data_IF_295204023199
#
_entry.id   IF_295204023199
#
_cell.length_a   1.000
_cell.length_b   1.000
_cell.length_c   1.000
_cell.angle_alpha   90.00
_cell.angle_beta   90.00
_cell.angle_gamma   90.00
#
_symmetry.space_group_name_H-M   'P 1'
#
loop_
_entity.id
_entity.type
_entity.pdbx_description
1 polymer ?
#
# COMPACT_ATOMS: atom_id res chain seq x y z
N UNK A 1 20.39 4.29 -25.51
CA UNK A 1 20.88 3.45 -24.20
C UNK A 1 19.94 4.13 -22.90
N UNK A 2 19.33 3.54 -22.23
CA UNK A 2 17.84 3.88 -21.41
C UNK A 2 18.47 3.00 -19.87
N UNK A 3 19.10 3.94 -19.63
CA UNK A 3 19.24 2.97 -17.65
C UNK A 3 17.47 3.26 -17.05
N UNK A 4 17.02 2.11 -16.01
CA UNK A 4 15.99 2.13 -15.39
C UNK A 4 16.26 1.64 -13.91
N UNK A 5 16.50 2.73 -12.73
CA UNK A 5 16.35 2.67 -11.30
C UNK A 5 15.28 2.04 -10.85
N UNK A 6 15.21 0.34 -9.90
CA UNK A 6 14.02 0.38 -9.42
C UNK A 6 13.62 -0.58 -10.27
N UNK A 7 12.90 -1.73 -9.61
CA UNK A 7 11.52 -2.77 -10.14
C UNK A 7 10.65 -3.13 -9.34
N UNK A 8 9.80 -1.60 -9.13
CA UNK A 8 8.61 -2.33 -7.98
C UNK A 8 7.69 -1.84 -9.55
N UNK A 9 6.28 -1.50 -8.96
CA UNK A 9 5.78 -1.90 -10.17
C UNK A 9 5.08 -0.61 -11.00
N UNK A 10 6.08 0.28 -10.91
CA UNK A 10 6.06 1.24 -12.14
C UNK A 10 7.38 0.88 -13.07
N UNK A 11 8.10 0.16 -12.68
CA UNK A 11 9.56 -0.43 -13.03
C UNK A 11 8.94 -1.61 -14.34
N UNK A 12 8.23 -2.25 -13.60
CA UNK A 12 7.43 -3.59 -14.08
C UNK A 12 6.33 -3.30 -15.28
N UNK A 13 5.71 -1.57 -15.24
CA UNK A 13 4.82 -1.32 -16.50
C UNK A 13 6.01 -0.85 -17.54
N UNK A 14 6.72 0.44 -17.06
CA UNK A 14 7.55 0.96 -18.06
C UNK A 14 8.50 0.64 -19.10
N UNK A 15 9.34 -0.89 -18.27
CA UNK A 15 10.39 -1.37 -18.90
C UNK A 15 10.19 -2.22 -20.32
N UNK A 16 8.44 -2.63 -20.54
CA UNK A 16 8.31 -3.36 -21.66
C UNK A 16 8.29 -2.46 -22.75
N UNK A 17 7.38 -1.48 -22.19
CA UNK A 17 7.37 -0.27 -23.08
C UNK A 17 8.65 0.18 -23.90
N UNK A 18 9.70 0.74 -22.74
CA UNK A 18 11.53 1.00 -23.18
C UNK A 18 12.19 -0.30 -24.31
N UNK A 19 11.91 -1.41 -23.73
CA UNK A 19 12.48 -2.30 -24.80
C UNK A 19 11.73 -2.66 -25.72
N UNK A 20 10.65 -2.10 -26.49
CA UNK A 20 9.94 -1.87 -27.61
C UNK A 20 10.56 -0.61 -28.87
N UNK A 21 11.18 0.26 -27.58
CA UNK A 21 11.84 1.67 -28.73
C UNK A 21 12.91 2.23 -28.22
N UNK A 22 13.73 1.60 -26.73
CA UNK A 22 15.04 1.64 -27.25
C UNK A 22 15.80 1.14 -27.46
N UNK A 23 16.73 1.61 -28.08
CA UNK A 23 18.24 0.59 -28.74
C UNK A 23 19.04 -0.52 -27.74
N UNK A 24 19.23 -0.04 -26.05
CA UNK A 24 19.28 -0.44 -25.15
C UNK A 24 18.95 0.00 -23.97
N UNK A 25 18.13 -0.93 -23.33
CA UNK A 25 17.53 -0.94 -21.92
C UNK A 25 18.61 -1.53 -20.70
N UNK A 26 18.90 -1.12 -19.78
CA UNK A 26 19.78 -1.70 -18.58
C UNK A 26 18.57 -1.43 -17.47
N UNK A 27 18.25 -2.58 -16.34
CA UNK A 27 17.32 -2.42 -15.71
C UNK A 27 18.47 -3.00 -14.64
N UNK A 28 18.13 -1.96 -13.52
CA UNK A 28 19.51 -1.48 -12.42
C UNK A 28 18.48 -1.86 -11.23
N UNK A 29 18.21 -3.09 -10.63
CA UNK A 29 17.51 -4.06 -9.51
C UNK A 29 18.37 -4.21 -8.44
N UNK A 30 18.38 -4.03 -7.11
CA UNK A 30 18.55 -4.39 -5.81
C UNK A 30 17.58 -5.05 -5.55
N UNK A 31 15.98 -5.63 -5.87
CA UNK A 31 15.54 -6.46 -4.98
C UNK A 31 14.34 -6.67 -6.29
N UNK A 32 14.05 -7.94 -6.57
CA UNK A 32 13.20 -8.61 -7.73
C UNK A 32 11.73 -8.42 -6.93
N UNK A 33 10.92 -7.86 -7.66
CA UNK A 33 9.39 -8.22 -7.31
C UNK A 33 9.03 -9.13 -7.97
N UNK A 34 7.65 -9.61 -6.87
CA UNK A 34 6.64 -10.87 -7.38
C UNK A 34 6.15 -10.14 -8.87
N UNK A 35 6.23 -10.89 -9.54
CA UNK A 35 5.31 -11.10 -11.00
C UNK A 35 4.72 -11.83 -11.12
N UNK A 36 2.97 -11.56 -11.07
CA UNK A 36 2.05 -12.70 -11.08
C UNK A 36 1.40 -11.91 -12.73
N UNK A 37 0.55 -13.08 -13.28
CA UNK A 37 -0.36 -12.86 -14.36
C UNK A 37 -1.05 -11.29 -14.38
N UNK A 38 -1.47 -10.75 -14.90
CA UNK A 38 -2.04 -9.55 -15.33
C UNK A 38 -3.50 -9.45 -15.86
N UNK A 39 -3.53 -10.93 -17.17
CA UNK A 39 -4.55 -11.07 -17.83
C UNK A 39 -5.45 -10.36 -18.51
N UNK A 40 -4.94 -9.01 -18.57
CA UNK A 40 -5.49 -7.71 -19.34
C UNK A 40 -5.97 -8.30 -20.39
N UNK A 41 -7.56 -7.60 -20.55
CA UNK A 41 -8.24 -7.78 -21.53
C UNK A 41 -9.25 -7.11 -22.13
N UNK A 42 -10.02 -7.28 -23.02
CA UNK A 42 -11.11 -6.07 -23.47
C UNK A 42 -12.47 -6.33 -22.19
N UNK A 43 -13.35 -5.50 -22.03
CA UNK A 43 -14.47 -5.62 -21.23
C UNK A 43 -15.28 -6.22 -21.85
N UNK A 44 -15.93 -7.52 -21.08
CA UNK A 44 -17.50 -7.74 -22.15
C UNK A 44 -18.31 -6.88 -21.63
N UNK A 45 -19.13 -6.61 -22.23
CA UNK A 45 -19.49 -5.36 -23.10
C UNK A 45 -21.34 -5.69 -22.43
N UNK A 46 -21.60 -7.00 -22.44
CA UNK A 46 -23.24 -8.04 -22.21
C UNK A 46 -22.69 -8.32 -20.92
N UNK A 47 -21.90 -8.78 -20.28
CA UNK A 47 -21.16 -8.57 -18.72
C UNK A 47 -22.04 -7.20 -18.08
N UNK A 48 -20.88 -6.25 -18.46
CA UNK A 48 -21.26 -4.85 -17.77
C UNK A 48 -22.53 -4.61 -17.84
N UNK A 49 -23.43 -4.83 -19.18
CA UNK A 49 -24.59 -4.04 -19.22
C UNK A 49 -25.35 -4.75 -18.17
N UNK A 50 -25.58 -5.71 -17.97
CA UNK A 50 -26.41 -6.85 -16.95
C UNK A 50 -26.42 -6.20 -15.55
N UNK A 51 -25.15 -5.45 -15.40
CA UNK A 51 -24.96 -4.73 -14.01
C UNK A 51 -26.05 -4.16 -13.28
N UNK A 52 -26.43 -4.03 -12.54
CA UNK A 52 -28.18 -3.96 -11.32
C UNK A 52 -27.14 -2.48 -10.49
N UNK A 53 -27.67 -1.84 -10.44
CA UNK A 53 -27.74 -0.56 -9.03
C UNK A 53 -26.92 -1.05 -7.77
N UNK A 54 -25.88 -0.54 -6.98
CA UNK A 54 -25.24 -1.22 -5.93
C UNK A 54 -24.04 -2.22 -6.10
N UNK A 55 -23.93 -3.01 -7.74
CA UNK A 55 -23.14 -3.46 -8.13
C UNK A 55 -21.24 -2.97 -7.57
N UNK A 56 -21.30 -2.06 -7.59
CA UNK A 56 -19.82 -1.62 -7.69
C UNK A 56 -19.18 -1.97 -6.16
N UNK A 57 -20.35 -1.66 -4.85
CA UNK A 57 -20.05 -1.53 -3.89
C UNK A 57 -19.96 -3.16 -3.45
N UNK A 58 -20.86 -4.19 -4.03
CA UNK A 58 -21.05 -5.34 -3.81
C UNK A 58 -19.20 -5.82 -4.12
N UNK A 59 -18.82 -5.68 -5.53
CA UNK A 59 -17.96 -6.05 -6.28
C UNK A 59 -16.78 -5.76 -5.31
N UNK A 60 -16.78 -4.46 -4.57
CA UNK A 60 -15.54 -4.12 -3.52
C UNK A 60 -15.22 -5.00 -2.93
N UNK A 61 -16.97 -4.64 -2.38
CA UNK A 61 -16.50 -5.76 -0.90
C UNK A 61 -16.39 -7.09 -0.97
N UNK A 62 -16.53 -7.79 -1.72
CA UNK A 62 -16.06 -9.03 -2.42
C UNK A 62 -15.00 -9.41 -2.36
N UNK A 63 -14.48 -8.13 -3.44
CA UNK A 63 -13.35 -7.92 -3.55
C UNK A 63 -11.82 -8.18 -2.15
N UNK A 64 -12.74 -6.76 -1.23
CA UNK A 64 -11.92 -6.69 -0.13
C UNK A 64 -12.01 -8.28 0.91
N UNK A 65 -13.22 -8.46 0.90
CA UNK A 65 -13.14 -10.40 1.47
C UNK A 65 -12.21 -11.35 1.31
N UNK A 66 -12.04 -11.05 -0.28
CA UNK A 66 -11.16 -12.00 -1.26
C UNK A 66 -9.96 -11.92 -1.13
N UNK A 67 -9.20 -10.82 -0.79
CA UNK A 67 -7.91 -10.33 -0.22
C UNK A 67 -7.66 -9.81 0.87
N UNK A 68 -8.38 -10.24 1.91
CA UNK A 68 -7.76 -10.26 3.49
C UNK A 68 -8.63 -11.37 4.21
N UNK A 69 -8.48 -12.24 3.56
CA UNK A 69 -8.52 -13.69 4.18
C UNK A 69 -9.80 -14.26 4.81
N UNK A 70 -11.12 -13.57 3.94
CA UNK A 70 -12.32 -13.52 4.53
C UNK A 70 -12.97 -15.00 3.42
N UNK A 71 -12.64 -15.13 2.22
CA UNK A 71 -13.06 -16.44 1.32
C UNK A 71 -14.57 -16.26 1.44
N UNK A 72 -14.68 -15.06 0.55
CA UNK A 72 -16.83 -15.23 0.32
C UNK A 72 -16.57 -16.36 -0.94
N UNK A 73 -18.03 -16.61 -0.74
CA UNK A 73 -18.31 -18.06 -1.61
C UNK A 73 -18.15 -17.94 -2.88
N UNK A 74 -17.89 -16.92 -3.92
CA UNK A 74 -17.77 -16.59 -5.17
C UNK A 74 -16.40 -15.56 -4.85
N UNK A 75 -15.81 -15.64 -6.48
CA UNK A 75 -14.73 -14.61 -6.77
C UNK A 75 -15.68 -13.76 -7.46
N UNK A 76 -15.79 -12.45 -7.24
CA UNK A 76 -16.29 -11.82 -8.56
C UNK A 76 -15.04 -11.26 -9.62
N UNK A 77 -13.76 -11.31 -9.21
CA UNK A 77 -12.67 -10.53 -9.68
C UNK A 77 -11.79 -11.40 -10.35
N UNK A 78 -11.24 -12.68 -9.68
CA UNK A 78 -10.72 -13.49 -10.29
C UNK A 78 -9.58 -12.93 -10.98
N UNK A 79 -9.02 -12.44 -10.62
CA UNK A 79 -7.75 -12.05 -10.86
C UNK A 79 -6.62 -12.12 -9.73
N UNK A 80 -4.87 -12.02 -10.68
CA UNK A 80 -3.79 -12.43 -9.53
C UNK A 80 -3.85 -11.78 -7.86
N UNK A 81 -4.76 -11.17 -7.69
CA UNK A 81 -4.54 -10.36 -6.05
C UNK A 81 -5.42 -11.18 -5.58
N UNK A 82 -6.81 -11.63 -6.00
CA UNK A 82 -7.38 -12.87 -5.46
C UNK A 82 -7.24 -14.36 -5.67
N UNK A 83 -6.19 -14.97 -6.31
CA UNK A 83 -5.36 -15.88 -6.57
C UNK A 83 -4.44 -15.69 -5.41
N UNK A 84 -3.38 -14.89 -5.49
CA UNK A 84 -2.52 -14.77 -4.37
C UNK A 84 -2.80 -14.32 -3.03
N UNK A 85 -3.94 -13.82 -2.64
CA UNK A 85 -4.50 -13.12 -1.55
C UNK A 85 -5.27 -13.75 -0.20
N UNK A 86 -5.92 -14.68 -1.29
CA UNK A 86 -7.15 -15.61 -0.64
C UNK A 86 -6.93 -16.07 0.93
N UNK A 87 -6.07 -16.12 0.72
CA UNK A 87 -5.30 -17.11 2.36
C UNK A 87 -4.46 -15.59 2.55
N UNK A 88 -5.01 -15.04 3.57
CA UNK A 88 -4.40 -14.42 4.77
C UNK A 88 -3.31 -14.76 5.35
N UNK A 89 -1.85 -14.85 5.20
CA UNK A 89 -0.87 -15.76 5.61
C UNK A 89 0.09 -14.46 7.01
N UNK A 90 -0.82 -13.45 6.98
CA UNK A 90 -0.16 -12.33 7.61
C UNK A 90 -1.16 -12.85 9.31
N UNK A 91 -1.44 -13.68 9.48
CA UNK A 91 -2.74 -13.95 10.67
C UNK A 91 -1.67 -14.35 11.31
N UNK A 92 -1.60 -13.90 12.87
CA UNK A 92 -0.85 -14.67 14.18
C UNK A 92 -1.86 -15.78 14.29
N UNK A 93 -1.04 -17.06 14.24
CA UNK A 93 -2.19 -18.19 15.37
C UNK A 93 -0.96 -18.76 16.40
N UNK A 94 -1.39 -19.09 17.49
CA UNK A 94 -0.94 -19.91 18.37
C UNK A 94 -1.04 -21.14 18.26
N UNK A 95 -1.83 -21.82 17.20
CA UNK A 95 -1.98 -22.84 16.60
C UNK A 95 -0.80 -23.82 16.04
N UNK A 96 0.06 -24.67 16.60
CA UNK A 96 1.33 -25.10 15.29
C UNK A 96 0.56 -25.48 13.86
N UNK A 97 -0.32 -26.12 13.87
CA UNK A 97 -0.58 -26.97 12.36
C UNK A 97 -1.24 -25.57 11.57
N UNK A 98 -2.03 -24.85 12.06
CA UNK A 98 -2.47 -23.43 11.18
C UNK A 98 -1.71 -22.58 10.64
N UNK A 99 -0.22 -22.52 11.56
CA UNK A 99 0.96 -21.89 11.42
C UNK A 99 1.62 -22.46 10.37
N UNK A 100 2.00 -23.59 10.18
CA UNK A 100 2.79 -24.35 9.47
C UNK A 100 1.66 -24.46 8.24
N UNK A 101 0.32 -24.31 8.40
CA UNK A 101 -0.34 -24.39 6.79
C UNK A 101 -0.48 -23.07 6.78
N UNK A 102 -0.48 -21.82 6.82
CA UNK A 102 -0.08 -20.26 6.20
C UNK A 102 1.40 -20.48 5.81
N UNK A 103 2.40 -20.93 6.35
CA UNK A 103 3.64 -21.07 6.04
C UNK A 103 3.52 -22.12 4.28
N UNK A 104 3.12 -22.84 4.63
CA UNK A 104 2.96 -24.06 3.29
C UNK A 104 2.17 -23.13 2.29
N UNK A 105 0.75 -22.00 2.94
CA UNK A 105 0.31 -21.41 1.38
C UNK A 105 1.30 -19.93 1.36
N UNK A 106 1.89 -19.14 2.11
CA UNK A 106 2.69 -18.31 1.40
C UNK A 106 3.94 -18.92 0.42
N UNK A 107 4.78 -20.33 0.95
CA UNK A 107 5.41 -20.99 0.05
C UNK A 107 5.03 -21.19 -0.84
N UNK A 108 4.14 -21.89 -1.42
CA UNK A 108 3.56 -22.38 -2.60
C UNK A 108 3.38 -21.03 -3.24
N UNK A 109 2.73 -20.07 -2.75
CA UNK A 109 2.62 -18.84 -3.45
C UNK A 109 3.49 -18.50 -4.55
N UNK A 110 4.36 -17.82 -3.25
CA UNK A 110 6.03 -17.77 -4.08
C UNK A 110 6.64 -18.67 -4.65
N UNK A 111 6.85 -20.04 -4.99
CA UNK A 111 7.29 -20.48 -5.82
C UNK A 111 6.70 -20.68 -6.75
N UNK A 112 5.29 -20.90 -7.05
CA UNK A 112 4.41 -20.35 -8.43
C UNK A 112 4.82 -19.37 -9.19
N UNK A 113 5.31 -18.05 -8.33
CA UNK A 113 5.68 -16.92 -9.22
C UNK A 113 7.01 -17.38 -9.09
N UNK A 114 8.00 -17.94 -8.86
CA UNK A 114 9.25 -18.19 -9.02
C UNK A 114 9.17 -19.21 -10.25
N UNK A 115 8.23 -20.09 -10.57
CA UNK A 115 8.38 -21.03 -11.27
C UNK A 115 7.99 -20.32 -12.49
N UNK A 116 7.12 -19.40 -12.51
CA UNK A 116 6.73 -18.19 -13.95
C UNK A 116 7.87 -17.97 -14.38
N UNK A 117 8.92 -17.32 -13.78
CA UNK A 117 9.52 -17.10 -13.97
C UNK A 117 10.66 -17.90 -14.66
N UNK A 118 11.62 -19.07 -14.18
CA UNK A 118 11.52 -20.51 -14.92
C UNK A 118 10.99 -20.67 -16.48
N UNK A 119 9.62 -20.67 -16.28
CA UNK A 119 8.88 -21.00 -17.53
C UNK A 119 9.26 -20.00 -18.90
N UNK A 120 9.48 -18.38 -18.43
CA UNK A 120 9.00 -17.05 -19.24
C UNK A 120 10.07 -16.92 -19.99
N UNK A 121 11.25 -16.66 -18.93
CA UNK A 121 12.60 -15.92 -18.70
C UNK A 121 13.78 -17.25 -19.52
N UNK A 122 14.71 -16.85 -20.74
CA UNK A 122 15.25 -17.79 -21.59
C UNK A 122 16.13 -18.48 -20.89
N UNK A 123 16.99 -17.00 -20.01
CA UNK A 123 18.55 -17.15 -19.56
C UNK A 123 18.54 -17.64 -18.49
N UNK A 124 19.17 -18.71 -18.10
CA UNK A 124 18.84 -19.15 -16.37
C UNK A 124 19.56 -18.39 -15.84
N UNK A 125 20.80 -17.62 -16.23
CA UNK A 125 20.94 -16.36 -14.93
C UNK A 125 20.55 -15.53 -15.26
N UNK A 126 19.47 -14.54 -15.72
CA UNK A 126 18.88 -13.54 -15.73
C UNK A 126 17.42 -14.26 -14.68
N UNK A 127 17.01 -15.29 -15.16
CA UNK A 127 16.04 -16.08 -14.77
C UNK A 127 16.19 -16.16 -12.88
N UNK A 128 17.29 -16.30 -12.66
CA UNK A 128 17.69 -16.53 -11.33
C UNK A 128 17.68 -15.08 -10.17
N UNK A 129 18.30 -14.41 -11.00
CA UNK A 129 18.36 -12.93 -10.72
C UNK A 129 16.69 -12.17 -10.45
N UNK A 130 15.67 -12.53 -11.08
CA UNK A 130 14.43 -12.32 -11.54
C UNK A 130 13.22 -13.07 -10.22
N UNK A 131 14.38 -14.04 -9.50
CA UNK A 131 13.35 -14.43 -8.29
C UNK A 131 12.75 -14.06 -7.02
N UNK A 132 11.92 -13.62 -6.58
CA UNK A 132 11.36 -12.85 -5.04
C UNK A 132 12.38 -13.73 -4.04
N UNK A 133 12.90 -13.47 -3.67
CA UNK A 133 13.33 -14.48 -2.38
C UNK A 133 12.67 -13.78 -0.81
N UNK A 134 11.28 -13.93 -0.71
CA UNK A 134 10.83 -13.09 0.38
C UNK A 134 9.28 -13.53 0.61
N UNK A 135 8.65 -13.02 1.50
CA UNK A 135 7.49 -13.93 1.84
C UNK A 135 6.42 -12.82 1.41
N UNK A 136 5.04 -13.26 0.36
CA UNK A 136 4.08 -12.66 -0.04
C UNK A 136 3.61 -11.12 -0.35
N UNK A 137 3.87 -11.07 1.52
CA UNK A 137 3.27 -9.79 2.08
C UNK A 137 4.79 -8.61 2.14
N UNK A 138 5.53 -9.42 2.18
CA UNK A 138 7.11 -8.07 2.23
C UNK A 138 6.98 -6.72 1.64
N UNK A 139 6.23 -7.30 0.10
CA UNK A 139 6.30 -5.82 -0.82
C UNK A 139 4.72 -6.37 -1.21
N UNK A 140 4.24 -4.87 -1.89
CA UNK A 140 3.36 -5.09 -2.67
C UNK A 140 3.64 -5.64 -4.08
N UNK A 141 2.64 -7.04 -4.27
CA UNK A 141 2.56 -7.87 -5.52
C UNK A 141 2.44 -6.74 -6.85
N UNK A 142 3.37 -7.64 -8.06
CA UNK A 142 3.08 -6.57 -9.27
C UNK A 142 2.26 -7.96 -10.55
N UNK A 143 1.52 -7.51 -11.18
CA UNK A 143 0.65 -7.99 -12.30
C UNK A 143 1.47 -7.41 -13.56
N UNK A 144 2.25 -8.37 -14.43
CA UNK A 144 2.09 -7.81 -15.82
C UNK A 144 2.87 -9.19 -16.70
N UNK A 145 1.85 -9.02 -17.99
CA UNK A 145 2.06 -10.05 -18.83
C UNK A 145 3.72 -10.14 -19.66
N UNK A 146 3.80 -8.56 -19.74
CA UNK A 146 5.12 -8.36 -20.79
C UNK A 146 6.40 -8.36 -19.92
N UNK A 147 6.55 -7.87 -18.95
CA UNK A 147 7.38 -7.61 -17.78
C UNK A 147 8.76 -8.79 -17.89
N UNK A 148 8.54 -10.10 -17.76
CA UNK A 148 9.53 -11.44 -17.59
C UNK A 148 9.57 -11.58 -19.26
N UNK A 149 8.92 -11.59 -20.12
CA UNK A 149 9.28 -11.91 -21.37
C UNK A 149 10.06 -10.60 -21.96
N UNK A 150 10.28 -9.21 -21.45
CA UNK A 150 10.90 -8.29 -22.18
C UNK A 150 12.41 -8.23 -21.95
N UNK A 151 13.18 -9.61 -20.51
CA UNK A 151 14.43 -9.90 -20.13
C UNK A 151 14.71 -11.15 -21.46
N UNK A 152 13.58 -11.87 -22.77
CA UNK A 152 14.31 -12.13 -23.56
C UNK A 152 14.98 -11.36 -24.73
N UNK A 153 14.37 -10.09 -24.93
CA UNK A 153 14.80 -9.35 -25.84
C UNK A 153 16.26 -9.60 -25.88
N UNK A 154 17.14 -8.89 -26.84
CA UNK A 154 18.44 -8.82 -27.24
C UNK A 154 19.32 -7.67 -26.47
N UNK A 155 18.32 -6.75 -26.27
CA UNK A 155 18.64 -5.10 -26.19
C UNK A 155 18.16 -4.95 -24.70
N UNK A 156 17.71 -5.55 -23.76
CA UNK A 156 17.03 -5.25 -22.26
C UNK A 156 18.07 -6.32 -21.55
N UNK A 157 19.10 -5.14 -20.74
CA UNK A 157 20.45 -5.73 -20.03
C UNK A 157 19.56 -5.70 -18.10
N UNK A 158 19.42 -6.91 -17.19
CA UNK A 158 19.65 -6.87 -16.06
C UNK A 158 21.09 -6.87 -15.53
N UNK A 159 20.56 -5.93 -14.74
CA UNK A 159 21.67 -5.41 -13.90
C UNK A 159 21.39 -5.36 -12.55
N UNK A 160 21.84 -6.49 -11.94
CA UNK A 160 21.45 -6.91 -10.54
C UNK A 160 22.92 -6.11 -9.68
N UNK A 161 22.52 -5.87 -8.63
CA UNK A 161 23.23 -4.84 -7.49
C UNK A 161 23.32 -5.78 -6.24
N UNK A 162 22.97 -7.40 -6.73
CA UNK A 162 23.06 -8.26 -4.86
C UNK A 162 23.17 -7.71 -4.10
N UNK A 163 21.35 -7.30 -3.90
CA UNK A 163 20.80 -6.18 -2.65
C UNK A 163 21.55 -5.05 -2.20
N UNK A 164 22.38 -5.16 -3.14
CA UNK A 164 23.25 -2.82 -2.44
C UNK A 164 22.76 -2.07 -3.06
N UNK A 165 22.13 -2.03 -4.32
CA UNK A 165 21.77 -0.56 -5.19
C UNK A 165 22.58 -0.67 -5.99
N UNK A 166 22.30 0.78 -6.83
CA UNK A 166 23.17 1.40 -7.29
C UNK A 166 24.37 2.72 -6.59
N UNK A 167 25.39 2.37 -6.74
CA UNK A 167 27.21 3.24 -5.52
C UNK A 167 26.85 4.57 -5.83
N UNK A 168 26.99 5.21 -7.02
CA UNK A 168 26.92 6.37 -7.11
C UNK A 168 26.36 6.45 -8.93
N UNK A 169 25.81 7.73 -9.53
CA UNK A 169 25.83 8.52 -10.87
C UNK A 169 27.15 9.17 -11.29
N UNK A 170 27.37 9.03 -12.17
CA UNK A 170 28.51 9.96 -13.43
C UNK A 170 28.04 10.05 -14.12
N UNK A 171 28.88 11.59 -14.97
CA UNK A 171 28.46 11.75 -16.09
C UNK A 171 28.08 11.17 -17.72
N UNK A 172 28.61 9.54 -17.46
CA UNK A 172 28.14 8.79 -18.59
C UNK A 172 27.37 7.98 -17.91
N UNK A 173 27.24 7.54 -16.51
CA UNK A 173 25.86 6.74 -15.74
C UNK A 173 26.10 6.01 -14.48
N UNK A 174 25.24 5.32 -14.21
CA UNK A 174 25.16 4.40 -12.72
C UNK A 174 26.13 3.57 -13.00
N UNK A 175 26.99 3.58 -11.78
CA UNK A 175 27.94 2.47 -11.12
C UNK A 175 27.50 1.75 -10.33
N UNK A 176 28.01 -0.26 -10.58
CA UNK A 176 27.36 -1.19 -10.17
C UNK A 176 28.72 -2.02 -10.26
N UNK A 177 29.21 -2.53 -9.33
CA UNK A 177 30.07 -3.37 -8.53
C UNK A 177 31.53 -2.86 -9.05
N UNK A 178 31.67 -1.36 -9.01
CA UNK A 178 33.19 -1.19 -9.67
C UNK A 178 32.63 -0.87 -10.96
N UNK A 179 31.73 -1.49 -11.84
CA UNK A 179 31.78 -1.06 -13.08
C UNK A 179 30.50 0.13 -14.06
N UNK A 180 31.37 1.07 -14.37
CA UNK A 180 30.36 2.33 -15.23
C UNK A 180 29.24 1.73 -16.14
N UNK A 181 28.51 2.12 -16.13
CA UNK A 181 27.19 1.11 -17.19
C UNK A 181 26.66 2.45 -17.95
N UNK A 182 27.37 2.96 -19.02
CA UNK A 182 27.30 3.93 -19.81
C UNK A 182 25.48 3.96 -20.47
N UNK A 183 24.58 5.34 -20.50
CA UNK A 183 23.22 5.57 -20.57
C UNK A 183 23.49 7.01 -21.40
N UNK A 184 21.86 6.94 -21.85
CA UNK A 184 21.88 8.62 -22.56
C UNK A 184 21.03 9.21 -21.72
N UNK A 185 19.60 8.08 -21.38
CA UNK A 185 18.67 8.78 -20.44
C UNK A 185 18.64 8.06 -19.02
N UNK A 186 18.71 8.26 -18.12
CA UNK A 186 18.33 7.50 -16.98
C UNK A 186 16.56 7.88 -16.24
N UNK A 187 16.39 6.51 -15.74
CA UNK A 187 14.60 6.88 -15.47
C UNK A 187 14.71 6.31 -13.57
N UNK A 188 14.34 6.99 -13.00
CA UNK A 188 14.07 6.66 -11.57
C UNK A 188 12.63 6.19 -11.69
N UNK A 189 12.55 4.75 -11.33
CA UNK A 189 11.11 4.25 -10.97
C UNK A 189 11.44 3.87 -9.70
N UNK A 190 12.12 4.78 -8.57
CA UNK A 190 13.05 4.38 -7.38
C UNK A 190 12.06 4.55 -6.49
N UNK A 191 10.34 4.75 -6.80
CA UNK A 191 9.38 4.76 -5.63
C UNK A 191 9.24 6.66 -4.89
N UNK A 192 8.61 6.57 -3.74
CA UNK A 192 7.47 7.89 -3.64
C UNK A 192 8.27 7.91 -1.94
N UNK A 193 8.20 9.18 -1.25
CA UNK A 193 8.53 9.54 -0.34
C UNK A 193 7.11 9.10 0.43
N UNK A 194 7.10 8.41 1.45
CA UNK A 194 5.99 8.17 2.43
C UNK A 194 6.37 8.02 3.87
N UNK A 195 6.96 8.27 4.39
CA UNK A 195 7.44 8.40 5.82
C UNK A 195 7.93 9.49 6.09
N UNK A 196 7.90 11.00 5.56
CA UNK A 196 7.93 12.21 5.52
C UNK A 196 6.88 12.91 6.69
N UNK A 197 7.35 13.89 7.33
CA UNK A 197 6.06 14.56 7.95
C UNK A 197 4.63 15.02 7.50
N UNK A 198 4.07 14.77 7.42
CA UNK A 198 2.55 15.60 7.02
C UNK A 198 2.37 16.78 6.58
N UNK A 199 3.31 17.87 7.34
CA UNK A 199 3.11 19.13 6.53
C UNK A 199 4.40 19.39 5.30
N UNK A 200 5.35 18.25 5.52
CA UNK A 200 5.94 18.60 4.77
C UNK A 200 5.63 18.00 2.89
N UNK A 201 4.73 17.13 3.39
CA UNK A 201 3.29 16.66 2.17
C UNK A 201 2.47 17.14 1.43
N UNK A 202 2.22 18.19 2.34
CA UNK A 202 0.94 19.15 2.15
C UNK A 202 1.65 20.78 1.56
N UNK A 203 2.97 20.78 2.00
CA UNK A 203 3.39 22.11 1.59
C UNK A 203 3.04 23.11 2.27
N UNK A 204 2.37 23.02 3.41
CA UNK A 204 2.06 24.19 3.87
C UNK A 204 1.66 23.34 5.56
N UNK A 205 1.73 24.23 6.58
CA UNK A 205 1.70 23.72 7.94
C UNK A 205 0.06 24.11 8.99
N UNK A 206 -0.79 23.53 8.78
CA UNK A 206 -2.00 23.59 9.37
C UNK A 206 -2.00 24.45 10.59
N UNK A 207 -2.84 25.49 11.10
CA UNK A 207 -3.35 26.51 12.20
C UNK A 207 -4.44 26.28 12.73
N UNK A 208 -4.43 25.43 14.06
CA UNK A 208 -5.31 25.62 14.99
C UNK A 208 -5.67 26.59 15.79
N UNK A 209 -6.24 26.05 16.90
CA UNK A 209 -6.89 26.77 18.02
C UNK A 209 -5.68 27.69 18.70
N UNK A 210 -5.72 29.07 18.76
CA UNK A 210 -4.51 29.98 19.24
C UNK A 210 -3.46 30.17 18.61
N UNK A 211 -3.58 29.47 17.30
CA UNK A 211 -2.84 29.17 16.17
C UNK A 211 -1.15 28.71 16.41
N UNK A 212 -1.74 27.32 17.31
CA UNK A 212 -1.13 25.75 17.22
C UNK A 212 -0.78 25.40 15.84
N UNK A 213 0.74 25.04 15.37
CA UNK A 213 0.57 24.50 14.19
C UNK A 213 0.51 22.92 14.35
N UNK A 214 -0.06 22.29 13.35
CA UNK A 214 -0.11 21.07 13.40
C UNK A 214 1.44 19.91 13.13
N UNK A 215 2.00 20.32 13.01
CA UNK A 215 3.48 19.81 13.02
C UNK A 215 3.83 20.29 14.63
N UNK A 216 3.87 20.98 15.47
CA UNK A 216 3.80 21.15 16.80
C UNK A 216 2.98 20.37 18.13
N UNK A 217 2.05 20.31 17.44
CA UNK A 217 0.49 19.42 17.72
C UNK A 217 1.06 17.90 17.61
N UNK A 218 1.52 17.81 16.63
CA UNK A 218 2.34 16.09 16.21
C UNK A 218 3.91 15.99 16.38
N UNK A 219 4.20 17.04 17.38
CA UNK A 219 5.85 16.73 17.39
C UNK A 219 6.29 15.34 17.69
N UNK A 220 5.30 14.55 18.62
CA UNK A 220 5.70 13.56 18.88
C UNK A 220 4.87 12.02 17.86
N UNK A 221 4.53 12.38 17.09
CA UNK A 221 3.91 11.73 15.82
C UNK A 221 2.03 12.24 15.75
N UNK A 222 1.78 11.55 15.01
CA UNK A 222 0.46 11.49 14.78
C UNK A 222 -0.50 11.82 15.89
N UNK A 223 -1.86 12.03 15.83
CA UNK A 223 -3.41 12.18 17.26
C UNK A 223 -4.28 12.35 16.62
N UNK A 224 -5.26 11.49 16.21
CA UNK A 224 -6.33 11.32 15.54
C UNK A 224 -7.31 10.47 15.72
N UNK A 225 -8.68 11.17 15.42
CA UNK A 225 -9.51 10.36 15.42
C UNK A 225 -10.27 9.61 14.00
N UNK A 226 -9.46 8.23 14.35
CA UNK A 226 -9.80 7.54 12.88
C UNK A 226 -9.18 8.07 11.62
N UNK A 227 -7.58 9.17 12.13
CA UNK A 227 -7.21 9.48 10.91
C UNK A 227 -7.92 10.64 9.88
N UNK A 228 -9.38 11.16 10.66
CA UNK A 228 -9.72 11.89 10.01
C UNK A 228 -10.29 13.36 10.86
N UNK A 229 -10.11 13.28 12.16
CA UNK A 229 -10.26 14.25 13.10
C UNK A 229 -9.37 14.42 13.99
N UNK A 230 -8.85 15.68 14.18
CA UNK A 230 -7.44 16.24 15.44
C UNK A 230 -7.88 17.15 16.40
N UNK A 231 -7.87 16.92 17.62
CA UNK A 231 -7.64 17.70 18.74
C UNK A 231 -7.32 19.05 18.19
N UNK A 232 -7.66 20.93 18.89
CA UNK A 232 -7.43 21.72 18.17
C UNK A 232 -6.94 22.27 16.99
N UNK A 233 -7.93 21.50 16.03
CA UNK A 233 -7.96 21.41 14.88
C UNK A 233 -9.38 21.83 14.45
N UNK A 234 -10.39 22.36 14.74
CA UNK A 234 -12.00 22.45 14.58
C UNK A 234 -12.41 22.50 13.10
N UNK A 235 -13.00 21.70 12.72
CA UNK A 235 -13.60 21.79 11.20
C UNK A 235 -13.05 21.56 10.43
N UNK A 236 -11.39 20.66 10.77
CA UNK A 236 -10.60 20.48 9.73
C UNK A 236 -11.05 18.76 9.35
N UNK A 237 -10.95 18.48 8.34
CA UNK A 237 -10.88 17.04 7.99
C UNK A 237 -9.89 16.53 7.34
N UNK A 238 -9.24 15.24 7.70
CA UNK A 238 -8.09 14.75 6.72
C UNK A 238 -8.64 13.36 6.44
N UNK A 239 -8.26 13.01 4.98
CA UNK A 239 -8.26 12.08 4.63
C UNK A 239 -6.69 12.02 3.80
N UNK A 240 -6.17 10.94 4.63
CA UNK A 240 -5.18 9.93 4.35
C UNK A 240 -4.75 8.26 5.08
N UNK A 241 -3.50 7.84 5.04
CA UNK A 241 -3.73 6.53 5.58
C UNK A 241 -3.11 7.12 6.66
N UNK A 242 -2.75 8.20 7.25
CA UNK A 242 -2.24 8.16 8.89
C UNK A 242 -3.39 7.85 9.81
N UNK A 243 -2.87 7.11 10.59
CA UNK A 243 -3.98 6.62 11.48
C UNK A 243 -5.53 5.93 11.18
N UNK A 244 -5.21 5.65 9.45
CA UNK A 244 -6.48 5.57 9.16
C UNK A 244 -6.45 4.27 8.48
N UNK A 245 -7.69 3.74 7.54
CA UNK A 245 -7.32 2.64 6.66
C UNK A 245 -6.61 2.48 5.55
N UNK A 246 -5.51 1.51 5.52
CA UNK A 246 -4.89 0.90 4.55
C UNK A 246 -5.12 -0.56 3.35
N UNK A 247 -5.30 -0.48 2.62
CA UNK A 247 -5.70 -1.55 1.96
C UNK A 247 -5.54 -1.68 0.16
N UNK A 248 -5.65 -3.23 0.08
CA UNK A 248 -5.23 -3.63 -1.68
C UNK A 248 -6.00 -2.35 -2.63
N UNK A 249 -7.35 -2.27 -2.08
CA UNK A 249 -7.95 -1.11 -3.11
C UNK A 249 -8.31 0.24 -2.35
N UNK A 250 -7.32 0.85 -2.45
CA UNK A 250 -7.03 2.49 -2.06
C UNK A 250 -8.96 3.42 -2.50
N UNK A 251 -9.21 2.79 -3.75
CA UNK A 251 -10.85 3.42 -3.18
C UNK A 251 -11.58 2.93 -3.14
N UNK A 252 -11.57 1.62 -2.23
CA UNK A 252 -12.78 1.52 -1.27
C UNK A 252 -12.25 2.32 0.12
N UNK A 253 -10.94 2.68 0.51
CA UNK A 253 -10.95 3.37 1.59
C UNK A 253 -11.37 4.89 1.20
N UNK A 254 -10.67 5.27 0.25
CA UNK A 254 -10.98 6.55 -0.09
C UNK A 254 -12.84 7.34 0.07
N UNK A 255 -13.58 5.98 -0.66
CA UNK A 255 -15.30 5.88 -1.12
C UNK A 255 -15.76 6.26 0.19
N UNK A 256 -14.98 5.30 1.84
CA UNK A 256 -15.54 5.20 3.07
C UNK A 256 -15.08 6.49 4.01
N UNK A 257 -14.09 7.01 3.20
CA UNK A 257 -13.81 8.19 4.37
C UNK A 257 -14.27 9.70 4.02
N UNK A 258 -14.66 9.72 2.72
CA UNK A 258 -15.44 10.15 1.70
C UNK A 258 -16.81 10.70 2.16
N UNK A 259 -17.50 9.75 2.27
CA UNK A 259 -18.72 9.16 2.61
C UNK A 259 -19.41 9.15 4.29
N UNK A 260 -17.46 9.58 5.04
CA UNK A 260 -18.31 9.50 6.46
C UNK A 260 -17.78 11.58 6.64
N UNK A 261 -16.83 11.73 6.54
CA UNK A 261 -16.36 13.11 6.28
C UNK A 261 -17.64 13.74 5.66
N UNK A 262 -18.48 13.42 4.55
CA UNK A 262 -20.06 14.17 4.15
C UNK A 262 -21.18 13.96 5.34
N UNK A 263 -21.01 13.07 5.39
CA UNK A 263 -22.22 12.66 6.59
C UNK A 263 -21.67 13.47 7.58
N UNK A 264 -20.46 13.60 8.17
CA UNK A 264 -20.68 14.52 9.62
C UNK A 264 -20.26 15.83 9.21
N UNK A 265 -19.99 16.51 8.23
CA UNK A 265 -20.72 17.66 8.05
C UNK A 265 -22.07 18.01 7.66
N UNK A 266 -22.80 17.12 7.14
CA UNK A 266 -23.98 17.38 6.49
C UNK A 266 -25.09 17.27 8.13
N UNK A 267 -24.78 15.79 9.01
CA UNK A 267 -25.20 16.28 10.03
C UNK A 267 -24.95 16.76 11.33
N UNK A 268 -23.53 17.89 11.04
CA UNK A 268 -23.05 18.84 11.52
C UNK A 268 -24.19 20.19 11.19
N UNK A 269 -24.24 20.42 9.94
CA UNK A 269 -25.19 21.52 9.25
C UNK A 269 -26.68 21.57 10.23
N UNK A 270 -27.26 20.21 9.57
CA UNK A 270 -28.97 19.65 9.99
C UNK A 270 -28.49 20.00 11.90
N UNK A 271 -27.93 19.89 12.48
CA UNK A 271 -27.87 19.86 13.78
C UNK A 271 -27.23 21.33 14.55
N UNK A 272 -26.94 22.10 13.70
CA UNK A 272 -26.58 23.55 13.54
C UNK A 272 -25.28 23.47 14.89
N UNK A 273 -24.54 22.56 14.76
CA UNK A 273 -22.91 22.30 15.24
C UNK A 273 -21.94 23.62 14.40
N UNK A 274 -21.30 24.38 14.86
CA UNK A 274 -20.75 25.00 14.48
C UNK A 274 -19.08 24.69 14.62
N UNK A 275 -18.27 24.07 15.01
CA UNK A 275 -17.30 23.25 15.20
C UNK A 275 -17.63 22.14 16.03
N UNK A 276 -16.65 21.49 14.84
CA UNK A 276 -16.16 19.66 15.68
C UNK A 276 -14.72 19.29 15.29
N UNK A 277 -14.34 18.88 16.72
CA UNK A 277 -13.10 18.51 16.98
C UNK A 277 -12.68 17.06 17.25
N UNK A 278 -11.70 16.09 17.53
CA UNK A 278 -11.31 15.13 18.10
C UNK A 278 -11.04 15.53 19.65
N UNK A 279 -11.81 14.69 20.49
CA UNK A 279 -11.57 14.50 22.10
C UNK A 279 -10.33 14.09 22.18
N UNK A 280 -9.35 14.63 22.89
CA UNK A 280 -8.06 13.99 22.68
C UNK A 280 -7.90 12.39 23.74
N UNK A 281 -8.88 12.49 24.05
CA UNK A 281 -8.86 11.01 25.15
C UNK A 281 -9.68 9.75 23.92
N UNK A 282 -10.11 10.23 22.78
CA UNK A 282 -10.49 9.41 21.66
C UNK A 282 -9.09 9.12 20.88
N UNK A 283 -8.68 10.46 20.61
CA UNK A 283 -7.65 10.07 20.28
C UNK A 283 -6.19 8.98 20.39
N UNK A 284 -6.18 8.96 21.46
CA UNK A 284 -5.56 7.84 22.25
C UNK A 284 -5.65 6.40 22.40
N UNK A 285 -7.13 6.77 22.71
CA UNK A 285 -8.24 5.43 22.82
C UNK A 285 -7.98 4.69 21.04
N UNK A 286 -8.00 5.60 19.83
CA UNK A 286 -8.01 5.01 19.09
C UNK A 286 -6.43 4.73 18.48
N UNK A 287 -5.82 5.74 18.95
CA UNK A 287 -4.13 4.98 18.97
C UNK A 287 -3.57 3.74 19.62
N UNK A 288 -4.72 3.39 20.70
CA UNK A 288 -4.49 2.21 21.21
C UNK A 288 -4.99 0.75 20.06
N UNK A 289 -5.95 1.25 19.52
CA UNK A 289 -6.58 -0.05 18.28
C UNK A 289 -5.73 -0.53 17.90
N UNK A 290 -4.98 0.95 17.14
CA UNK A 290 -3.91 0.61 16.19
C UNK A 290 -2.71 -0.16 16.60
N UNK A 291 -2.17 0.43 17.72
CA UNK A 291 -1.18 -0.24 18.59
C UNK A 291 -0.99 -1.84 18.75
N UNK A 292 -2.58 -2.18 19.26
CA UNK A 292 -3.05 -3.67 19.26
C UNK A 292 -2.86 -4.23 17.74
N UNK A 293 -3.55 -4.01 16.80
CA UNK A 293 -3.15 -4.30 15.38
C UNK A 293 -2.06 -4.41 14.91
N UNK A 294 -1.14 -3.72 14.98
CA UNK A 294 0.18 -3.18 14.56
C UNK A 294 0.97 -4.49 15.23
N UNK A 295 0.94 -5.03 16.91
CA UNK A 295 1.73 -6.09 17.28
C UNK A 295 0.67 -7.23 17.19
N UNK A 296 0.23 -7.61 16.52
CA UNK A 296 -0.09 -8.89 15.80
C UNK A 296 0.77 -9.23 14.36
N UNK A 297 1.10 -7.79 13.70
CA UNK A 297 1.38 -8.15 12.72
C UNK A 297 3.22 -7.91 12.90
N UNK A 298 3.47 -7.94 13.99
CA UNK A 298 4.94 -7.30 13.97
C UNK A 298 6.56 -8.56 13.79
N UNK A 299 6.00 -9.56 14.27
CA UNK A 299 6.54 -10.64 13.82
C UNK A 299 7.18 -10.64 12.39
N UNK A 300 5.89 -10.71 11.44
CA UNK A 300 5.83 -11.01 10.51
C UNK A 300 6.43 -10.17 9.43
N UNK A 301 6.38 -8.62 9.85
CA UNK A 301 7.62 -7.11 9.31
C UNK A 301 8.64 -7.59 9.43
N UNK A 302 8.72 -8.11 10.75
CA UNK A 302 10.64 -7.83 11.30
C UNK A 302 11.31 -9.35 9.97
N UNK A 303 10.63 -10.13 9.61
CA UNK A 303 11.29 -11.03 8.42
C UNK A 303 11.10 -10.65 7.16
N UNK A 304 10.59 -9.18 6.93
CA UNK A 304 10.43 -8.96 5.23
C UNK A 304 11.43 -8.37 5.18
N UNK A 305 12.25 -8.73 3.84
CA UNK A 305 13.23 -7.40 3.75
C UNK A 305 13.06 -5.85 3.38
N UNK A 306 13.81 -4.92 3.91
CA UNK A 306 13.62 -3.77 3.63
C UNK A 306 12.54 -3.06 2.25
N UNK A 307 11.59 -2.27 2.81
CA UNK A 307 10.48 -1.70 2.16
C UNK A 307 9.70 -0.92 2.86
N UNK A 308 8.57 -0.16 1.38
CA UNK A 308 7.76 1.04 2.04
C UNK A 308 6.72 0.55 3.59
N UNK A 309 6.58 -0.69 3.48
CA UNK A 309 5.13 -1.36 4.76
C UNK A 309 6.22 -1.24 5.68
N UNK A 310 7.51 -1.67 5.88
CA UNK A 310 8.49 -1.55 6.95
C UNK A 310 9.54 -0.74 7.20
N UNK A 311 8.95 0.62 7.01
CA UNK A 311 10.21 1.61 6.70
C UNK A 311 11.47 1.47 6.43
N UNK A 312 11.68 0.56 5.49
CA UNK A 312 13.19 0.75 5.71
C UNK A 312 13.73 -0.30 6.71
N UNK A 313 13.04 -0.71 7.48
CA UNK A 313 13.33 -1.29 9.28
C UNK A 313 14.07 -0.17 10.69
N UNK A 314 13.31 1.09 9.58
CA UNK A 314 13.34 2.16 10.87
C UNK A 314 13.10 1.36 12.19
N UNK A 315 12.93 2.14 13.56
CA UNK A 315 13.24 2.04 14.48
C UNK A 315 12.37 3.28 15.41
N UNK A 316 12.53 4.12 15.07
CA UNK A 316 11.99 5.23 15.71
C UNK A 316 11.22 5.28 16.37
N UNK A 317 10.80 6.35 17.34
CA UNK A 317 9.54 6.42 18.58
C UNK A 317 8.63 7.35 17.54
N UNK A 318 8.81 8.49 17.07
CA UNK A 318 8.23 9.20 16.05
C UNK A 318 7.25 8.38 15.08
N UNK A 319 8.10 7.49 14.70
CA UNK A 319 7.38 6.25 13.76
C UNK A 319 6.08 5.58 14.38
N UNK A 320 6.16 5.06 15.54
CA UNK A 320 5.22 4.51 16.59
C UNK A 320 4.20 4.56 16.48
N UNK A 321 3.56 6.38 16.68
CA UNK A 321 2.42 6.59 16.41
C UNK A 321 2.08 6.99 14.89
N UNK A 322 2.97 6.80 14.15
CA UNK A 322 2.28 7.18 12.87
C UNK A 322 1.88 5.55 12.40
N UNK A 323 1.50 4.35 12.59
CA UNK A 323 0.81 3.68 12.37
C UNK A 323 -0.93 3.62 11.45
N UNK A 324 -0.88 2.60 10.25
CA UNK A 324 -1.85 2.43 9.68
C UNK A 324 -2.65 1.50 10.27
N UNK A 325 -4.12 1.43 10.29
CA UNK A 325 -5.09 0.35 10.51
C UNK A 325 -4.50 -0.33 9.61
N UNK A 326 -4.47 -1.79 10.21
CA UNK A 326 -4.10 -2.98 9.81
C UNK A 326 -4.89 -3.68 9.07
N UNK A 327 -5.59 -4.17 9.61
CA UNK A 327 -7.38 -5.08 9.78
C UNK A 327 -7.89 -4.47 7.96
N UNK A 328 -8.97 -5.45 8.01
CA UNK A 328 -9.17 -4.87 6.77
C UNK A 328 -10.12 -3.45 6.50
N UNK A 329 -10.54 -3.17 4.91
CA UNK A 329 -10.69 -1.58 4.98
C UNK A 329 -12.18 -1.93 5.84
N UNK A 330 -12.82 -3.03 5.72
CA UNK A 330 -14.38 -3.39 6.04
C UNK A 330 -14.10 -3.22 7.38
N UNK A 331 -13.20 -3.87 8.45
CA UNK A 331 -13.62 -3.15 9.68
C UNK A 331 -13.13 -1.95 9.66
N UNK A 332 -12.60 -1.10 9.19
CA UNK A 332 -12.11 0.08 9.56
C UNK A 332 -13.39 0.91 9.15
N UNK A 333 -14.26 0.53 8.13
CA UNK A 333 -15.06 1.11 8.06
C UNK A 333 -16.43 0.76 8.72
N UNK A 334 -16.49 -0.44 9.22
CA UNK A 334 -17.26 -0.70 10.95
C UNK A 334 -17.49 0.32 11.69
N UNK A 335 -15.96 0.86 12.03
CA UNK A 335 -15.60 1.95 12.81
C UNK A 335 -16.60 3.00 12.41
N UNK A 336 -16.27 3.42 11.41
CA UNK A 336 -16.85 4.65 11.12
C UNK A 336 -17.96 4.76 10.65
N UNK A 337 -18.68 3.51 10.54
CA UNK A 337 -20.23 3.09 10.51
C UNK A 337 -20.84 2.86 12.03
N UNK A 338 -20.43 2.45 13.07
CA UNK A 338 -20.46 2.11 14.41
C UNK A 338 -20.62 4.16 14.94
N UNK A 339 -19.97 4.87 14.59
CA UNK A 339 -19.38 6.07 15.16
C UNK A 339 -20.68 7.42 14.46
N UNK A 340 -21.04 6.66 13.24
CA UNK A 340 -22.57 7.32 12.75
C UNK A 340 -23.32 7.27 13.25
N UNK A 341 -23.80 5.94 13.58
CA UNK A 341 -24.54 5.43 13.96
C UNK A 341 -25.38 5.33 14.86
N UNK A 342 -24.27 6.25 16.14
CA UNK A 342 -23.97 6.39 17.50
C UNK A 342 -24.56 7.90 17.83
N UNK A 343 -25.20 8.24 18.52
CA UNK A 343 -25.88 9.86 18.54
C UNK A 343 -24.81 10.36 19.20
N UNK A 344 -24.80 11.95 18.80
CA UNK A 344 -24.17 12.74 19.62
C UNK A 344 -22.13 13.02 19.58
N UNK A 345 -22.09 12.40 18.11
CA UNK A 345 -20.73 12.30 17.97
C UNK A 345 -19.27 11.98 18.64
N UNK A 346 -19.61 10.33 19.35
CA UNK A 346 -19.26 9.55 20.23
C UNK A 346 -17.23 10.34 20.50
N UNK A 347 -16.86 11.04 21.05
CA UNK A 347 -15.59 11.24 20.83
C UNK A 347 -14.97 11.87 20.36
N UNK A 348 -15.91 12.99 19.83
CA UNK A 348 -15.63 14.36 19.19
C UNK A 348 -15.78 15.78 20.51
N UNK A 349 -15.61 16.62 20.41
CA UNK A 349 -16.07 18.09 21.00
C UNK A 349 -16.58 18.55 19.90
N UNK A 350 -18.41 18.86 20.16
CA UNK A 350 -19.09 19.56 19.42
C UNK A 350 -19.20 20.91 19.88
N UNK A 351 -19.59 21.90 19.84
CA UNK A 351 -20.13 23.53 20.02
C UNK A 351 -21.25 23.82 18.71
N UNK A 352 -22.18 23.98 19.81
CA UNK A 352 -23.43 24.41 18.82
C UNK A 352 -23.34 25.76 18.34
N UNK A 353 -23.70 25.74 17.06
CA UNK A 353 -23.97 27.51 16.60
C UNK A 353 -24.76 28.38 17.33
N UNK A 354 -24.47 29.34 17.23
CA UNK A 354 -25.78 30.70 18.22
C UNK A 354 -27.32 30.57 17.31
#
# INVERSE_FOLDING_TARGET
RVGVIGTGATAVQVVPQLAGTAKEVFVFQRTPSAVGERNNGPTDVEWFKSLEPGWQRERIRNFTQAVTGAKPEVDLVQDGWTEYMWEDTHVKTDDPEEAAALERSDFESMEKLRRRVDAIVEDPATAEKLKPWYAKHCKRMCFHDEYLPAFNRPNVHLVDTDGRGVERITAAGPVVGGEEIPVDVLVFASGYEVTTELAGRLGFDPRGRGGLALSERWADGPHTLYGILSAEFPNMFMIGIVQAGFGTNFLHFLSESAKHVAWTIATCEKDGVATIEADPQAEEDWWHVLLDQSRMIAGYSASCTPGYYNSELSRDEKTARNLVYTGSILEYAGFLEQWRDADDFPGAKVVKGP
#
